data_IF_633969498601
#
_entry.id   IF_633969498601
#
_cell.length_a   1.000
_cell.length_b   1.000
_cell.length_c   1.000
_cell.angle_alpha   90.00
_cell.angle_beta   90.00
_cell.angle_gamma   90.00
#
_symmetry.space_group_name_H-M   'P 1'
#
loop_
_entity.id
_entity.type
_entity.pdbx_description
1 polymer ?
#
# COMPACT_ATOMS: atom_id res chain seq x y z
N UNK A 1 50.16 -66.78 7.15
CA UNK A 1 49.17 -66.23 7.29
C UNK A 1 49.72 -65.14 7.29
N UNK A 2 49.30 -64.24 7.00
CA UNK A 2 49.42 -62.56 7.01
C UNK A 2 48.56 -62.05 5.76
N UNK A 3 46.84 -61.16 6.12
CA UNK A 3 46.43 -60.64 5.65
C UNK A 3 46.19 -59.16 5.38
N UNK A 4 46.61 -58.50 4.45
CA UNK A 4 46.82 -57.19 3.71
C UNK A 4 45.21 -56.52 4.25
N UNK A 5 44.93 -55.74 4.99
CA UNK A 5 44.17 -55.15 5.10
C UNK A 5 43.86 -54.16 3.21
N UNK A 6 42.90 -53.97 3.12
CA UNK A 6 42.80 -53.12 1.50
C UNK A 6 41.90 -51.84 2.23
N UNK A 7 42.28 -50.85 2.73
CA UNK A 7 42.00 -49.60 2.68
C UNK A 7 41.31 -49.08 1.21
N UNK A 8 39.93 -48.75 0.93
CA UNK A 8 39.29 -48.22 0.11
C UNK A 8 39.25 -46.84 0.39
N UNK A 9 39.74 -45.55 -0.38
CA UNK A 9 39.42 -44.61 0.25
C UNK A 9 38.62 -43.98 -1.12
N UNK A 10 37.24 -44.11 -0.64
CA UNK A 10 36.21 -43.52 -0.80
C UNK A 10 36.33 -41.93 -1.34
N UNK A 11 37.19 -41.24 -1.96
CA UNK A 11 37.00 -39.72 -2.36
C UNK A 11 35.22 -39.44 -2.64
N UNK A 12 34.14 -38.82 -1.74
CA UNK A 12 33.49 -38.58 -2.07
C UNK A 12 33.66 -36.71 -2.76
N UNK A 13 33.11 -37.22 -3.81
CA UNK A 13 33.86 -35.88 -4.97
C UNK A 13 31.92 -35.32 -4.87
N UNK A 14 32.27 -33.64 -3.84
CA UNK A 14 30.81 -33.04 -3.22
C UNK A 14 31.01 -31.90 -4.68
N UNK A 15 30.43 -32.28 -5.95
CA UNK A 15 29.65 -31.62 -6.17
C UNK A 15 28.66 -30.27 -5.58
N UNK A 16 29.37 -29.38 -5.52
CA UNK A 16 28.22 -28.13 -5.13
C UNK A 16 27.27 -27.64 -6.11
N UNK A 17 26.28 -28.01 -6.40
CA UNK A 17 25.08 -28.03 -6.87
C UNK A 17 25.00 -26.58 -6.37
N UNK A 18 24.95 -25.38 -6.73
CA UNK A 18 24.58 -24.39 -6.68
C UNK A 18 23.05 -23.99 -7.25
N UNK A 19 22.15 -24.13 -6.02
CA UNK A 19 21.18 -24.38 -6.49
C UNK A 19 20.52 -22.79 -6.44
N UNK A 20 20.47 -21.90 -7.32
CA UNK A 20 19.11 -20.59 -7.80
C UNK A 20 18.14 -21.62 -6.77
N UNK A 21 17.99 -20.34 -5.24
CA UNK A 21 16.89 -20.76 -4.76
C UNK A 21 15.44 -20.29 -5.78
N UNK A 22 14.91 -20.34 -5.82
CA UNK A 22 13.43 -19.58 -6.53
C UNK A 22 12.93 -18.79 -5.60
N UNK A 23 12.93 -17.79 -5.78
CA UNK A 23 12.35 -16.47 -5.10
C UNK A 23 10.86 -17.20 -4.74
N UNK A 24 10.57 -17.67 -3.39
CA UNK A 24 9.38 -18.16 -2.98
C UNK A 24 8.49 -16.59 -2.46
N UNK A 25 8.01 -16.20 -3.43
CA UNK A 25 6.84 -15.28 -3.07
C UNK A 25 6.36 -15.76 -1.69
N UNK A 26 7.08 -14.99 -0.59
CA UNK A 26 5.93 -15.60 0.57
C UNK A 26 4.09 -14.84 0.55
N UNK A 27 3.06 -16.28 0.35
CA UNK A 27 1.66 -15.33 0.24
C UNK A 27 1.66 -15.14 1.62
N UNK A 28 0.67 -14.38 2.23
CA UNK A 28 0.92 -13.98 3.58
C UNK A 28 0.05 -15.23 4.23
N UNK A 29 0.26 -16.01 5.25
CA UNK A 29 0.12 -17.11 6.45
C UNK A 29 -1.69 -16.91 5.96
N UNK A 30 -2.40 -17.90 6.61
CA UNK A 30 -3.77 -17.90 6.39
C UNK A 30 -3.86 -17.61 7.91
N UNK A 31 -4.75 -16.35 7.85
CA UNK A 31 -4.50 -15.47 9.59
C UNK A 31 -4.20 -14.12 9.98
N UNK A 32 -3.29 -13.76 8.83
CA UNK A 32 -2.71 -12.02 8.70
C UNK A 32 -4.19 -11.43 8.16
N UNK A 33 -4.44 -10.78 9.14
CA UNK A 33 -5.37 -9.57 9.05
C UNK A 33 -4.79 -8.40 8.07
N UNK A 34 -5.55 -8.33 7.18
CA UNK A 34 -4.57 -7.53 5.95
C UNK A 34 -4.89 -5.74 6.92
N UNK A 35 -4.42 -4.80 6.36
CA UNK A 35 -4.08 -3.39 6.65
C UNK A 35 -5.49 -2.60 5.68
N UNK A 36 -6.35 -2.57 5.99
CA UNK A 36 -7.29 -1.87 4.56
C UNK A 36 -7.05 -0.32 4.43
N UNK A 37 -6.96 0.26 2.82
CA UNK A 37 -6.46 1.66 2.80
C UNK A 37 -7.92 1.72 1.88
N UNK A 38 -8.83 2.99 2.50
CA UNK A 38 -9.10 3.99 1.35
C UNK A 38 -8.20 4.63 0.61
N UNK A 39 -8.52 4.89 -0.92
CA UNK A 39 -7.42 6.19 -1.68
C UNK A 39 -8.80 6.30 -2.20
N UNK A 40 -8.78 7.92 -2.50
CA UNK A 40 -9.78 8.64 -3.26
C UNK A 40 -8.55 9.71 -4.32
N UNK A 41 -8.80 8.94 -5.16
CA UNK A 41 -8.45 9.47 -6.45
C UNK A 41 -8.80 10.90 -7.33
N UNK A 42 -8.36 11.74 -7.80
CA UNK A 42 -8.98 12.80 -8.49
C UNK A 42 -9.83 12.01 -9.60
N UNK A 43 -9.04 12.00 -10.44
CA UNK A 43 -9.83 11.07 -11.70
C UNK A 43 -8.72 10.29 -12.42
N UNK A 44 -8.83 10.01 -13.52
CA UNK A 44 -8.15 9.45 -14.48
C UNK A 44 -7.62 9.94 -15.70
N UNK A 45 -7.66 11.35 -15.93
CA UNK A 45 -7.79 12.64 -17.07
C UNK A 45 -5.98 12.78 -17.73
N UNK A 46 -5.54 12.09 -16.89
CA UNK A 46 -3.83 11.97 -17.60
C UNK A 46 -3.30 10.53 -17.46
N UNK A 47 -2.21 10.17 -18.36
CA UNK A 47 -1.01 9.38 -18.04
C UNK A 47 -0.44 9.12 -16.52
N UNK A 48 -0.55 10.10 -16.12
CA UNK A 48 0.48 10.61 -14.93
C UNK A 48 -0.67 9.80 -13.35
N UNK A 49 -1.93 10.43 -13.74
CA UNK A 49 -3.27 9.67 -12.90
C UNK A 49 -3.28 8.22 -12.90
N UNK A 50 -3.30 7.58 -14.00
CA UNK A 50 -3.49 6.39 -14.43
C UNK A 50 -2.04 5.54 -13.64
N UNK A 51 -1.15 6.24 -13.90
CA UNK A 51 0.10 5.31 -13.61
C UNK A 51 0.21 5.31 -11.98
N UNK A 52 -0.12 6.98 -11.51
CA UNK A 52 -0.59 6.71 -9.95
C UNK A 52 -1.03 5.90 -9.28
N UNK A 53 -2.57 5.79 -10.17
CA UNK A 53 -3.18 4.46 -9.57
C UNK A 53 -2.82 2.88 -9.84
N UNK A 54 -2.39 2.86 -10.64
CA UNK A 54 -1.53 1.02 -10.78
C UNK A 54 -0.80 0.88 -9.95
N UNK A 55 0.36 2.43 -9.42
CA UNK A 55 1.47 2.08 -9.03
C UNK A 55 0.76 1.92 -6.98
N UNK A 56 -0.16 2.70 -6.58
CA UNK A 56 -1.07 2.38 -5.47
C UNK A 56 -1.56 1.39 -5.61
N UNK A 57 -2.17 0.53 -6.51
CA UNK A 57 -2.94 -0.65 -6.18
C UNK A 57 -2.12 -2.20 -6.06
N UNK A 58 -0.92 -1.68 -7.09
CA UNK A 58 0.64 -2.78 -6.83
C UNK A 58 0.66 -2.86 -5.71
N UNK A 59 1.37 -1.45 -5.21
CA UNK A 59 2.12 -1.69 -3.93
C UNK A 59 0.75 -2.03 -2.69
N UNK A 60 -0.31 -1.81 -2.69
CA UNK A 60 -1.47 -1.95 -1.53
C UNK A 60 -2.24 -2.91 -1.98
N UNK A 61 -1.64 -4.32 -2.28
CA UNK A 61 -1.95 -5.61 -2.70
C UNK A 61 -2.36 -6.53 -1.53
N UNK A 62 -3.32 -7.17 -1.82
CA UNK A 62 -3.43 -8.34 -0.90
C UNK A 62 -1.83 -8.98 -0.73
N UNK A 63 -1.16 -9.53 -1.83
CA UNK A 63 0.22 -10.31 -1.63
C UNK A 63 1.44 -9.35 -1.08
N UNK A 64 1.03 -7.47 -0.30
CA UNK A 64 1.56 -6.95 0.02
C UNK A 64 1.02 -6.53 1.66
N UNK A 65 0.16 -7.26 2.11
CA UNK A 65 -0.76 -7.25 3.55
C UNK A 65 -1.76 -6.03 3.15
N UNK A 66 -2.05 -5.71 2.43
CA UNK A 66 -2.69 -4.57 1.84
C UNK A 66 -4.41 -4.84 1.55
N UNK A 67 -5.64 -4.00 1.72
CA UNK A 67 -6.57 -4.39 0.91
C UNK A 67 -6.90 -3.18 0.64
N UNK A 68 -6.73 -2.59 -0.74
CA UNK A 68 -6.79 -2.11 -1.00
C UNK A 68 -8.91 -1.18 -1.64
N UNK A 69 -9.45 -0.39 -0.94
CA UNK A 69 -10.58 0.35 -1.13
C UNK A 69 -10.81 2.12 -2.13
N UNK A 70 -10.73 1.37 -3.55
CA UNK A 70 -10.36 2.16 -4.50
C UNK A 70 -11.38 3.20 -4.73
N UNK A 71 -11.85 4.70 -4.93
CA UNK A 71 -12.48 5.48 -5.40
C UNK A 71 -11.66 6.54 -6.73
N UNK A 72 -12.87 6.82 -7.42
CA UNK A 72 -12.36 8.14 -8.45
C UNK A 72 -13.31 8.88 -8.39
N UNK A 73 -13.22 10.06 -8.10
CA UNK A 73 -13.65 10.94 -7.65
C UNK A 73 -14.12 11.90 -9.10
N UNK A 74 -13.83 11.12 -9.99
CA UNK A 74 -14.60 12.37 -11.49
C UNK A 74 -13.90 13.68 -11.41
N UNK A 75 -13.16 13.79 -10.91
CA UNK A 75 -12.46 15.36 -10.63
C UNK A 75 -13.94 15.96 -9.71
N UNK A 76 -14.61 15.56 -9.10
CA UNK A 76 -15.79 16.12 -8.06
C UNK A 76 -15.31 16.19 -6.42
N UNK A 77 -15.33 17.24 -5.97
CA UNK A 77 -14.49 17.26 -4.68
C UNK A 77 -16.00 16.58 -3.77
N UNK A 78 -17.29 16.70 -4.24
CA UNK A 78 -18.41 15.90 -3.16
C UNK A 78 -17.93 14.32 -3.25
N UNK A 79 -17.63 14.25 -4.68
CA UNK A 79 -17.44 12.70 -4.71
C UNK A 79 -15.96 12.08 -3.61
N UNK A 80 -15.38 12.99 -3.67
CA UNK A 80 -14.24 12.67 -2.46
C UNK A 80 -14.47 12.55 -1.18
N UNK A 81 -15.84 13.71 -0.56
CA UNK A 81 -16.56 13.75 0.69
C UNK A 81 -17.61 12.04 0.79
N UNK A 82 -18.24 11.42 -0.23
CA UNK A 82 -18.73 10.49 -0.53
C UNK A 82 -17.71 9.57 0.10
N UNK A 83 -16.32 9.34 -0.46
CA UNK A 83 -15.73 8.66 -0.87
C UNK A 83 -15.40 7.92 0.71
N UNK A 84 -14.41 9.32 1.49
CA UNK A 84 -13.65 9.15 2.76
C UNK A 84 -15.07 9.04 3.48
N UNK A 85 -16.24 9.15 4.13
CA UNK A 85 -17.34 9.11 4.41
C UNK A 85 -17.17 7.58 4.75
N UNK A 86 -17.46 7.15 3.14
CA UNK A 86 -17.54 5.49 3.40
C UNK A 86 -16.68 4.36 4.11
N UNK A 87 -15.59 5.21 3.46
CA UNK A 87 -14.42 4.55 3.88
C UNK A 87 -14.56 4.58 5.79
N UNK A 88 -14.77 6.04 6.21
CA UNK A 88 -15.30 5.85 7.64
C UNK A 88 -15.78 4.64 8.26
N UNK A 89 -17.11 4.69 7.39
CA UNK A 89 -18.34 3.53 7.68
C UNK A 89 -17.72 2.34 7.63
N UNK A 90 -16.70 1.79 6.58
CA UNK A 90 -16.09 0.76 6.37
C UNK A 90 -15.28 0.36 7.47
N UNK A 91 -14.53 1.23 8.72
CA UNK A 91 -13.48 1.29 9.59
C UNK A 91 -11.62 1.08 8.81
N UNK A 92 -11.76 1.64 7.37
CA UNK A 92 -10.89 1.65 7.22
C UNK A 92 -9.41 1.69 8.08
N UNK A 93 -8.26 1.43 7.67
CA UNK A 93 -7.02 1.61 8.91
C UNK A 93 -6.71 2.98 8.61
N UNK A 94 -6.54 3.38 7.36
CA UNK A 94 -5.82 4.49 6.50
C UNK A 94 -6.54 5.09 5.40
N UNK A 95 -6.63 6.44 5.54
CA UNK A 95 -6.98 6.74 3.95
C UNK A 95 -6.25 8.05 3.40
N UNK A 96 -5.85 7.85 1.84
CA UNK A 96 -5.17 8.25 1.10
C UNK A 96 -6.07 9.34 0.36
N UNK A 97 -5.96 10.29 0.21
CA UNK A 97 -6.65 11.82 -0.44
C UNK A 97 -5.35 12.05 -1.49
N UNK A 98 -5.85 11.83 -2.66
CA UNK A 98 -5.25 12.72 -3.65
C UNK A 98 -6.43 13.92 -4.13
N UNK A 99 -6.25 15.04 -3.44
CA UNK A 99 -7.69 15.84 -3.42
C UNK A 99 -7.76 17.00 -4.91
N UNK A 100 -9.31 17.36 -5.40
CA UNK A 100 -9.26 17.73 -6.39
C UNK A 100 -9.42 18.94 -6.45
N UNK A 101 -9.33 19.76 -5.10
CA UNK A 101 -9.02 21.15 -4.58
C UNK A 101 -8.04 21.37 -3.59
N UNK A 102 -7.61 22.22 -3.12
CA UNK A 102 -6.83 22.77 -2.15
C UNK A 102 -7.62 22.93 -0.79
N UNK A 103 -9.17 23.34 -0.79
CA UNK A 103 -9.72 24.15 0.12
C UNK A 103 -11.05 23.18 0.74
N UNK A 104 -11.62 23.57 2.03
CA UNK A 104 -12.73 23.20 2.39
C UNK A 104 -13.02 21.77 2.65
N UNK A 105 -11.70 21.48 3.19
CA UNK A 105 -11.56 19.94 3.48
C UNK A 105 -11.59 19.50 5.19
N UNK A 106 -11.68 21.01 5.92
CA UNK A 106 -11.91 20.61 7.65
C UNK A 106 -13.10 19.15 8.07
N UNK A 107 -14.08 19.82 7.53
CA UNK A 107 -15.39 18.83 8.24
C UNK A 107 -14.94 17.50 8.01
N UNK A 108 -14.67 16.95 6.64
CA UNK A 108 -14.88 15.51 6.02
C UNK A 108 -13.07 14.95 6.94
N UNK A 109 -12.20 16.43 6.67
CA UNK A 109 -10.88 15.27 8.06
C UNK A 109 -11.46 15.00 9.05
N UNK A 110 -12.05 16.53 9.75
CA UNK A 110 -12.63 16.26 10.98
C UNK A 110 -13.16 15.30 11.39
N UNK A 111 -14.23 14.69 10.42
CA UNK A 111 -14.92 13.08 10.32
C UNK A 111 -13.87 11.80 11.06
N UNK A 112 -13.18 12.08 9.80
CA UNK A 112 -11.91 11.27 9.79
C UNK A 112 -11.48 10.77 11.25
N UNK A 113 -10.76 12.14 11.61
CA UNK A 113 -10.20 12.33 12.97
C UNK A 113 -10.86 11.56 14.25
N UNK A 114 -11.94 11.53 13.94
CA UNK A 114 -13.27 11.58 15.32
C UNK A 114 -13.10 10.56 15.41
N UNK A 115 -13.27 9.55 14.24
CA UNK A 115 -13.17 7.65 13.85
C UNK A 115 -11.80 7.58 14.19
N UNK A 116 -11.01 8.00 14.51
CA UNK A 116 -9.88 7.38 14.48
C UNK A 116 -8.45 7.25 13.70
N UNK A 117 -9.43 7.76 12.33
CA UNK A 117 -8.61 6.97 11.29
C UNK A 117 -7.74 7.82 10.38
N UNK A 118 -6.52 7.75 10.59
CA UNK A 118 -5.30 8.48 9.71
C UNK A 118 -4.97 8.75 8.72
N UNK A 119 -5.29 10.27 7.62
CA UNK A 119 -5.13 10.69 6.77
C UNK A 119 -4.02 10.82 6.30
N UNK A 120 -3.67 10.52 4.80
CA UNK A 120 -2.11 10.72 4.27
C UNK A 120 -2.90 11.42 3.05
N UNK A 121 -2.28 13.04 3.10
CA UNK A 121 -2.57 13.36 1.87
C UNK A 121 -1.48 13.03 0.24
N UNK A 122 -1.76 12.92 -1.29
CA UNK A 122 -0.94 12.83 -1.79
C UNK A 122 -0.72 13.45 -2.34
N UNK A 123 -0.06 13.34 -4.08
CA UNK A 123 -0.27 14.73 -5.11
C UNK A 123 -0.09 16.63 -4.60
N UNK A 124 -1.37 17.08 -5.13
CA UNK A 124 -1.93 17.92 -4.83
C UNK A 124 -1.72 18.13 -2.54
N UNK A 125 -1.09 19.17 -2.10
CA UNK A 125 -1.44 19.65 -1.04
C UNK A 125 -2.94 20.32 -0.79
N UNK A 126 -3.02 20.63 0.51
CA UNK A 126 -4.21 21.00 0.70
C UNK A 126 -4.37 22.19 2.03
N UNK A 127 -5.01 22.91 2.11
CA UNK A 127 -4.99 24.52 2.58
C UNK A 127 -5.65 23.98 3.75
N UNK A 128 -4.91 23.88 4.90
CA UNK A 128 -6.02 23.96 5.99
C UNK A 128 -6.02 24.72 7.47
N UNK A 129 -6.77 25.31 8.59
CA UNK A 129 -6.02 26.09 9.15
C UNK A 129 -5.96 25.74 10.27
N UNK A 130 -6.23 24.08 10.35
CA UNK A 130 -5.29 22.73 11.71
C UNK A 130 -5.17 21.89 10.79
N UNK A 131 -3.32 21.75 10.51
CA UNK A 131 -2.74 20.67 9.71
C UNK A 131 -2.29 19.49 10.40
N UNK A 132 -3.19 18.92 11.76
CA UNK A 132 -3.19 17.84 12.44
C UNK A 132 -4.34 17.36 12.12
N UNK A 133 -5.04 17.56 11.07
CA UNK A 133 -6.49 16.83 10.58
C UNK A 133 -5.89 15.84 9.38
N UNK A 134 -4.48 16.06 9.35
CA UNK A 134 -3.83 14.81 8.11
C UNK A 134 -2.23 14.54 8.68
N UNK A 135 -2.00 13.14 8.80
CA UNK A 135 -1.03 12.48 8.68
C UNK A 135 0.52 12.95 8.34
N UNK A 136 0.23 13.27 7.23
CA UNK A 136 1.57 13.69 6.27
C UNK A 136 1.38 13.91 4.87
N UNK A 137 1.36 14.62 4.16
CA UNK A 137 1.60 14.95 2.75
C UNK A 137 2.64 14.46 2.29
N UNK A 138 2.61 13.60 0.74
CA UNK A 138 3.46 13.07 -0.13
C UNK A 138 3.43 13.62 -1.41
N UNK A 139 4.03 14.25 -1.89
CA UNK A 139 3.94 15.29 -3.07
C UNK A 139 5.49 15.80 -3.54
N UNK A 140 5.07 15.89 -5.06
CA UNK A 140 6.50 16.68 -5.66
C UNK A 140 6.80 18.18 -5.16
N UNK A 141 7.44 18.64 -4.58
CA UNK A 141 8.42 19.80 -4.67
C UNK A 141 8.94 20.14 -6.30
N UNK A 142 7.70 21.91 -6.27
CA UNK A 142 8.19 21.99 -7.66
C UNK A 142 8.93 23.16 -7.17
#
# INVERSE_FOLDING_TARGET
MRRPILLLLSLALLLGLGGCMPYVRQTPEEGTTLITVGFSQVGAESDWRVANTESMRESLSEENGFELLFDNARQKQENQFKAIRTFIQQDVDYIVLAPVTETGWESVLEEARAAGIPVIIVDRQVELSDVSLYTSWVGSDF
#
